data_IF_880836304839
#
_entry.id   IF_880836304839
#
_cell.length_a   1.000
_cell.length_b   1.000
_cell.length_c   1.000
_cell.angle_alpha   90.00
_cell.angle_beta   90.00
_cell.angle_gamma   90.00
#
_symmetry.space_group_name_H-M   'P 1'
#
loop_
_entity.id
_entity.type
_entity.pdbx_description
1 polymer ?
#
# COMPACT_ATOMS: atom_id res chain seq x y z
N UNK A 1 11.40 15.75 -33.30
CA UNK A 1 10.67 15.44 -34.62
C UNK A 1 9.58 16.55 -34.99
N UNK A 2 9.34 16.41 -35.93
CA UNK A 2 8.09 17.33 -36.64
C UNK A 2 6.69 16.37 -36.25
N UNK A 3 5.55 16.96 -35.89
CA UNK A 3 4.44 16.32 -35.51
C UNK A 3 3.77 16.68 -37.01
N UNK A 4 3.83 16.96 -37.86
CA UNK A 4 2.87 17.60 -39.17
C UNK A 4 2.23 16.67 -40.02
N UNK A 5 0.88 16.90 -39.86
CA UNK A 5 0.08 16.07 -40.48
C UNK A 5 -0.60 14.83 -39.45
N UNK A 6 -0.26 15.05 -38.08
CA UNK A 6 -0.57 14.23 -37.14
C UNK A 6 -1.68 14.93 -36.17
N UNK A 7 -2.67 14.56 -35.52
CA UNK A 7 -4.12 14.87 -34.93
C UNK A 7 -3.66 14.79 -33.10
N UNK A 8 -3.94 15.37 -32.24
CA UNK A 8 -3.65 15.35 -31.49
C UNK A 8 -5.27 15.77 -30.58
N UNK A 9 -5.77 14.72 -29.89
CA UNK A 9 -6.94 15.11 -29.03
C UNK A 9 -6.58 15.16 -27.65
N UNK A 10 -7.02 16.42 -27.31
CA UNK A 10 -6.65 16.69 -26.02
C UNK A 10 -8.10 16.87 -24.75
N UNK A 11 -8.32 15.99 -24.15
CA UNK A 11 -9.06 16.33 -23.31
C UNK A 11 -8.87 17.80 -22.09
N UNK A 12 -10.12 18.13 -21.70
CA UNK A 12 -9.56 19.54 -20.67
C UNK A 12 -8.32 20.45 -21.78
N UNK A 13 -8.09 20.51 -22.97
CA UNK A 13 -7.13 21.14 -23.02
C UNK A 13 -7.68 22.54 -23.42
N UNK A 14 -8.40 23.40 -23.10
CA UNK A 14 -8.60 24.71 -23.13
C UNK A 14 -8.32 25.96 -21.92
N UNK A 15 -7.54 24.98 -21.13
CA UNK A 15 -6.78 25.30 -20.04
C UNK A 15 -5.92 25.19 -19.09
N UNK A 16 -4.84 25.48 -18.09
CA UNK A 16 -3.79 24.97 -17.99
C UNK A 16 -2.92 24.00 -18.37
N UNK A 17 -3.10 23.24 -17.62
CA UNK A 17 -1.62 21.90 -18.73
C UNK A 17 -2.29 21.62 -20.18
N UNK A 18 -3.62 21.72 -20.26
CA UNK A 18 -4.33 20.90 -21.39
C UNK A 18 -3.58 22.16 -22.63
N UNK A 19 -3.96 23.42 -21.77
CA UNK A 19 -3.25 24.09 -23.25
C UNK A 19 -1.87 24.39 -23.37
N UNK A 20 -1.19 24.50 -22.47
CA UNK A 20 0.32 24.53 -22.23
C UNK A 20 0.41 23.04 -23.08
N UNK A 21 0.11 21.55 -22.95
CA UNK A 21 0.28 20.84 -23.66
C UNK A 21 -0.39 21.14 -25.50
N UNK A 22 -1.22 21.25 -25.24
CA UNK A 22 -1.83 21.94 -27.07
C UNK A 22 -0.51 23.20 -27.68
N UNK A 23 -0.35 24.02 -26.90
CA UNK A 23 0.73 25.06 -27.10
C UNK A 23 2.08 24.60 -28.25
N UNK A 24 2.62 23.25 -27.34
CA UNK A 24 3.92 22.81 -27.15
C UNK A 24 3.66 21.83 -28.78
N UNK A 25 2.38 21.00 -28.87
CA UNK A 25 2.51 20.27 -29.75
C UNK A 25 1.85 21.03 -30.95
N UNK A 26 1.27 22.29 -31.16
CA UNK A 26 1.19 23.54 -32.38
C UNK A 26 2.63 23.67 -32.88
N UNK A 27 3.39 23.87 -31.84
CA UNK A 27 4.58 24.35 -32.49
C UNK A 27 5.34 23.19 -33.05
N UNK A 28 5.31 21.92 -33.00
CA UNK A 28 5.67 20.86 -33.80
C UNK A 28 4.60 20.49 -34.81
N UNK A 29 3.16 20.85 -35.30
CA UNK A 29 2.75 21.40 -36.98
C UNK A 29 1.52 20.03 -36.29
N UNK A 30 1.22 19.63 -34.90
CA UNK A 30 -0.08 18.86 -34.85
C UNK A 30 -1.27 19.67 -34.92
N UNK A 31 -1.96 19.04 -35.99
CA UNK A 31 -3.69 19.25 -35.78
C UNK A 31 -4.47 19.14 -34.35
N UNK A 32 -5.16 19.67 -33.83
CA UNK A 32 -5.38 20.26 -32.35
C UNK A 32 -7.19 19.64 -32.18
N UNK A 33 -7.89 18.57 -31.63
CA UNK A 33 -8.97 18.07 -31.22
C UNK A 33 -9.19 19.09 -29.80
N UNK A 34 -9.39 19.86 -29.21
CA UNK A 34 -9.18 20.15 -27.81
C UNK A 34 -10.78 20.24 -27.34
N UNK A 35 -10.92 19.55 -25.80
CA UNK A 35 -12.09 19.68 -25.38
C UNK A 35 -12.01 20.31 -24.42
N UNK A 36 -13.35 20.93 -23.48
CA UNK A 36 -13.53 21.28 -22.76
C UNK A 36 -14.85 21.18 -21.80
N UNK A 37 -14.96 21.29 -20.40
CA UNK A 37 -16.41 20.37 -19.39
C UNK A 37 -17.26 21.47 -19.64
N UNK A 38 -17.44 22.70 -19.14
CA UNK A 38 -18.14 23.48 -19.13
C UNK A 38 -18.50 24.62 -20.13
N UNK A 39 -20.12 24.85 -20.33
CA UNK A 39 -19.99 26.35 -21.07
C UNK A 39 -19.40 27.93 -20.30
N UNK A 40 -18.73 27.63 -19.35
CA UNK A 40 -17.95 28.37 -18.49
C UNK A 40 -16.63 28.60 -19.14
N UNK A 41 -16.52 27.55 -20.06
CA UNK A 41 -14.83 27.56 -20.34
C UNK A 41 -14.84 28.39 -21.72
N UNK A 42 -16.04 28.36 -22.41
CA UNK A 42 -15.88 28.75 -24.08
C UNK A 42 -15.56 29.58 -24.73
N UNK A 43 -15.03 31.13 -23.52
CA UNK A 43 -15.06 31.92 -23.84
C UNK A 43 -12.71 32.16 -23.80
N UNK A 44 -12.17 31.08 -22.96
CA UNK A 44 -11.05 30.68 -22.63
C UNK A 44 -10.78 30.12 -23.88
N UNK A 45 -11.43 28.89 -24.23
CA UNK A 45 -10.94 28.18 -25.55
C UNK A 45 -11.11 28.75 -26.71
N UNK A 46 -11.97 29.91 -27.02
CA UNK A 46 -12.42 30.86 -28.27
C UNK A 46 -10.82 31.42 -28.01
N UNK A 47 -10.70 32.03 -27.19
CA UNK A 47 -9.01 32.75 -27.02
C UNK A 47 -8.03 31.84 -26.94
N UNK A 48 -7.78 30.66 -26.76
CA UNK A 48 -6.81 30.12 -26.76
C UNK A 48 -6.90 29.11 -28.57
N UNK A 49 -7.77 29.46 -29.34
CA UNK A 49 -8.05 28.87 -30.45
C UNK A 49 -7.33 30.29 -31.34
N UNK A 50 -8.22 31.37 -31.17
CA UNK A 50 -7.29 32.46 -31.68
C UNK A 50 -5.72 32.93 -31.99
N UNK A 51 -5.34 32.34 -30.38
CA UNK A 51 -4.01 32.94 -30.27
C UNK A 51 -2.86 31.33 -31.01
N UNK A 52 -3.72 29.97 -30.81
CA UNK A 52 -3.22 28.94 -31.72
C UNK A 52 -3.06 29.48 -32.49
N UNK A 53 -4.22 29.72 -33.21
CA UNK A 53 -4.29 30.34 -35.06
C UNK A 53 -3.76 31.40 -35.48
N UNK A 54 -3.50 32.32 -34.58
CA UNK A 54 -2.26 33.89 -34.88
C UNK A 54 -0.80 33.08 -35.06
N UNK A 55 -0.73 32.56 -34.00
CA UNK A 55 0.90 31.79 -34.00
C UNK A 55 1.27 30.88 -34.55
N UNK A 56 0.40 30.05 -35.68
CA UNK A 56 0.45 29.00 -35.79
C UNK A 56 -0.48 28.76 -37.00
N UNK A 57 -0.42 29.05 -38.01
CA UNK A 57 -1.84 29.53 -39.01
C UNK A 57 -1.62 28.53 -39.76
N UNK A 58 -0.71 27.21 -39.75
CA UNK A 58 -0.79 26.02 -40.53
C UNK A 58 -1.59 24.81 -39.55
N UNK A 59 -2.13 25.20 -38.36
CA UNK A 59 -2.28 24.33 -37.45
C UNK A 59 -4.00 24.16 -37.34
N UNK A 60 -4.53 23.07 -37.56
CA UNK A 60 -6.26 23.59 -37.56
C UNK A 60 -6.46 22.95 -36.12
N UNK A 61 -7.16 23.83 -35.25
CA UNK A 61 -7.65 23.76 -34.33
C UNK A 61 -9.39 23.64 -34.16
N UNK A 62 -9.80 23.04 -33.44
CA UNK A 62 -11.56 22.86 -33.46
C UNK A 62 -11.36 22.79 -31.80
N UNK A 63 -12.48 23.18 -31.19
CA UNK A 63 -13.01 23.01 -29.71
C UNK A 63 -14.27 21.77 -29.32
N UNK A 64 -14.55 21.40 -28.50
CA UNK A 64 -15.34 20.25 -28.53
C UNK A 64 -15.92 20.42 -26.70
N UNK A 65 -17.21 20.97 -26.66
CA UNK A 65 -18.01 20.62 -25.52
C UNK A 65 -18.61 19.18 -24.91
N UNK A 66 -18.29 18.67 -23.69
CA UNK A 66 -19.19 17.97 -23.35
C UNK A 66 -18.49 17.35 -21.78
N UNK A 67 -19.52 17.13 -20.98
CA UNK A 67 -19.06 16.05 -19.65
C UNK A 67 -19.13 14.76 -20.12
N UNK A 68 -17.51 14.22 -19.51
CA UNK A 68 -16.85 13.17 -20.73
C UNK A 68 -17.33 11.92 -19.54
N UNK A 69 -18.13 12.07 -18.06
CA UNK A 69 -18.37 10.93 -17.14
C UNK A 69 -19.42 9.65 -17.86
N UNK A 70 -19.69 9.62 -19.25
CA UNK A 70 -20.08 8.87 -19.93
C UNK A 70 -19.73 8.53 -20.63
N UNK A 71 -19.92 6.97 -21.51
CA UNK A 71 -19.26 6.56 -22.78
C UNK A 71 -19.83 7.14 -23.82
N UNK A 72 -20.99 7.68 -23.76
CA UNK A 72 -21.99 8.01 -25.19
C UNK A 72 -21.25 9.61 -25.57
N UNK A 73 -20.47 10.11 -24.53
CA UNK A 73 -20.16 11.47 -24.96
C UNK A 73 -18.69 11.58 -25.02
N UNK A 74 -17.87 10.44 -24.40
CA UNK A 74 -16.56 10.08 -24.88
C UNK A 74 -16.75 10.10 -26.62
N UNK A 75 -17.64 8.37 -26.41
CA UNK A 75 -17.73 8.04 -28.32
C UNK A 75 -18.07 9.53 -29.25
N UNK A 76 -18.82 10.61 -28.69
CA UNK A 76 -19.06 11.59 -29.54
C UNK A 76 -18.00 12.51 -29.49
N UNK A 77 -17.20 12.40 -28.75
CA UNK A 77 -16.08 13.28 -29.18
C UNK A 77 -14.81 13.03 -30.00
N UNK A 78 -14.70 11.65 -30.12
CA UNK A 78 -13.55 10.81 -30.30
C UNK A 78 -14.80 11.13 -32.09
N UNK A 79 -15.74 10.86 -32.36
CA UNK A 79 -16.56 10.58 -33.32
C UNK A 79 -16.31 11.72 -34.56
N UNK A 80 -16.39 13.11 -33.47
CA UNK A 80 -16.53 14.44 -33.52
C UNK A 80 -15.40 14.79 -34.34
N UNK A 81 -14.06 14.61 -33.50
CA UNK A 81 -12.53 14.91 -33.73
C UNK A 81 -11.84 14.18 -35.54
N UNK A 82 -12.49 12.84 -35.28
CA UNK A 82 -12.61 12.07 -36.44
C UNK A 82 -13.07 12.55 -37.74
N UNK A 83 -14.48 13.06 -37.81
CA UNK A 83 -14.90 13.64 -38.66
C UNK A 83 -14.59 14.69 -39.25
N UNK A 84 -13.94 15.70 -38.45
CA UNK A 84 -13.46 17.04 -38.78
C UNK A 84 -11.79 16.86 -38.79
N UNK A 85 -11.13 16.02 -38.36
CA UNK A 85 -10.04 15.68 -38.93
C UNK A 85 -9.11 14.78 -39.37
N UNK A 86 -10.34 13.13 -40.10
CA UNK A 86 -10.06 12.13 -40.36
C UNK A 86 -9.49 11.07 -39.67
N UNK A 87 -8.65 11.63 -38.98
CA UNK A 87 -7.84 10.53 -37.99
C UNK A 87 -7.61 11.20 -36.19
N UNK A 88 -6.88 10.25 -35.58
CA UNK A 88 -6.32 10.89 -34.22
C UNK A 88 -4.83 10.00 -34.21
N UNK A 89 -4.29 10.43 -34.18
CA UNK A 89 -3.08 9.70 -33.76
C UNK A 89 -2.35 10.21 -32.18
N UNK A 90 -2.63 11.29 -31.56
CA UNK A 90 -2.26 11.52 -30.32
C UNK A 90 -3.59 11.37 -29.58
N UNK A 91 -3.92 10.55 -28.37
CA UNK A 91 -4.63 11.15 -27.35
C UNK A 91 -4.05 11.85 -25.74
N UNK A 92 -4.37 12.63 -25.09
CA UNK A 92 -3.54 13.06 -24.04
C UNK A 92 -5.24 13.57 -23.20
N UNK A 93 -5.27 12.58 -21.81
CA UNK A 93 -6.34 12.75 -21.12
C UNK A 93 -5.83 13.28 -19.92
N UNK A 94 -6.04 15.05 -19.90
CA UNK A 94 -6.21 16.41 -18.67
C UNK A 94 -7.31 15.78 -17.90
N UNK A 95 -7.95 15.24 -17.88
CA UNK A 95 -9.62 15.40 -16.84
C UNK A 95 -9.00 14.74 -16.20
N UNK A 96 -9.58 15.96 -14.49
CA UNK A 96 -9.68 15.33 -13.35
C UNK A 96 -10.84 16.25 -12.82
N UNK A 97 -11.08 15.92 -11.16
CA UNK A 97 -11.72 16.67 -10.15
C UNK A 97 -10.52 16.03 -8.57
N UNK A 98 -10.27 17.31 -8.17
CA UNK A 98 -9.78 17.24 -6.61
C UNK A 98 -10.99 17.49 -5.86
N UNK A 99 -10.80 16.67 -4.63
CA UNK A 99 -11.27 16.51 -2.94
C UNK A 99 -10.90 16.24 -2.29
N UNK A 100 -10.38 17.31 -1.35
CA UNK A 100 -9.71 17.54 -0.14
C UNK A 100 -10.98 17.50 0.65
N UNK A 101 -11.16 15.85 1.74
CA UNK A 101 -12.21 16.10 3.12
C UNK A 101 -12.11 14.84 3.38
N UNK A 102 -12.17 14.95 5.08
CA UNK A 102 -12.17 13.88 5.98
C UNK A 102 -13.03 13.07 5.30
N UNK A 103 -12.29 11.53 4.96
CA UNK A 103 -13.24 10.06 4.88
C UNK A 103 -14.83 10.36 5.58
N UNK A 104 -14.68 10.86 6.25
CA UNK A 104 -15.96 10.15 7.47
C UNK A 104 -17.10 11.68 6.80
N UNK A 105 -16.93 12.48 6.24
CA UNK A 105 -17.50 13.35 5.72
C UNK A 105 -17.64 13.17 4.30
N UNK A 106 -16.93 13.05 3.59
CA UNK A 106 -17.30 12.40 2.04
C UNK A 106 -18.60 11.69 2.34
N UNK A 107 -19.36 11.89 1.21
CA UNK A 107 -21.05 11.56 0.81
C UNK A 107 -20.56 10.80 -0.48
N UNK A 108 -21.54 9.92 -0.15
CA UNK A 108 -21.75 9.04 -1.76
C UNK A 108 -21.77 9.81 -3.01
N UNK A 109 -22.45 10.72 -3.22
CA UNK A 109 -22.62 11.49 -4.14
C UNK A 109 -20.84 12.65 -4.85
N UNK A 110 -20.10 12.46 -3.37
CA UNK A 110 -18.93 12.95 -3.67
C UNK A 110 -18.03 12.10 -4.11
N UNK A 111 -18.50 10.58 -3.55
CA UNK A 111 -17.64 9.53 -4.09
C UNK A 111 -18.03 9.17 -5.65
N UNK A 112 -19.01 9.34 -6.02
CA UNK A 112 -19.65 8.71 -7.49
C UNK A 112 -19.32 9.46 -8.18
N UNK A 113 -18.87 11.06 -8.25
CA UNK A 113 -18.48 12.19 -8.73
C UNK A 113 -17.20 11.90 -9.05
N UNK A 114 -16.29 11.55 -7.99
CA UNK A 114 -15.08 11.43 -8.32
C UNK A 114 -14.71 10.47 -8.80
N UNK A 115 -15.28 9.39 -8.89
CA UNK A 115 -15.09 8.05 -9.74
C UNK A 115 -15.75 8.52 -10.88
N UNK A 116 -16.40 8.88 -11.55
CA UNK A 116 -16.90 9.06 -12.57
C UNK A 116 -15.66 10.17 -13.43
N UNK A 117 -15.74 11.02 -12.81
CA UNK A 117 -14.16 12.21 -13.95
C UNK A 117 -12.94 11.66 -13.45
N UNK A 118 -13.07 11.22 -12.31
CA UNK A 118 -10.96 10.49 -12.62
C UNK A 118 -11.06 9.30 -13.07
N UNK A 119 -11.51 8.04 -12.35
CA UNK A 119 -11.44 7.20 -12.70
C UNK A 119 -12.70 6.28 -14.05
N UNK A 120 -13.57 6.24 -14.47
CA UNK A 120 -14.53 5.66 -15.49
C UNK A 120 -14.42 6.76 -16.49
N UNK A 121 -14.21 8.04 -16.68
CA UNK A 121 -13.77 8.64 -17.77
C UNK A 121 -12.77 8.33 -18.39
N UNK A 122 -11.33 8.26 -17.77
CA UNK A 122 -10.34 8.18 -18.24
C UNK A 122 -10.70 6.48 -18.60
N UNK A 123 -11.02 5.69 -17.89
CA UNK A 123 -11.40 3.97 -18.79
C UNK A 123 -12.21 4.66 -20.25
N UNK A 124 -13.27 4.86 -20.27
CA UNK A 124 -13.70 4.97 -21.18
C UNK A 124 -12.41 6.06 -22.57
N UNK A 125 -12.23 7.01 -22.14
CA UNK A 125 -10.84 8.17 -23.26
C UNK A 125 -10.36 6.59 -23.36
N UNK A 126 -9.44 6.01 -22.57
CA UNK A 126 -8.94 4.89 -22.92
C UNK A 126 -9.02 3.61 -23.93
N UNK A 127 -9.91 3.54 -23.63
CA UNK A 127 -11.09 2.41 -24.69
C UNK A 127 -11.92 2.99 -26.00
N UNK A 128 -11.86 4.45 -25.98
CA UNK A 128 -12.15 4.64 -27.31
C UNK A 128 -10.82 5.09 -28.35
N UNK A 129 -9.51 5.64 -26.88
CA UNK A 129 -8.38 5.10 -27.85
C UNK A 129 -7.83 4.42 -28.11
N UNK A 130 -7.93 3.12 -27.70
CA UNK A 130 -7.96 2.00 -28.14
C UNK A 130 -8.50 1.67 -29.31
N UNK A 131 -9.67 1.74 -29.23
CA UNK A 131 -10.78 1.66 -30.93
C UNK A 131 -10.11 2.35 -31.82
N UNK A 132 -9.56 3.94 -32.01
CA UNK A 132 -9.81 5.11 -32.97
C UNK A 132 -8.60 5.43 -33.12
N UNK A 133 -7.47 5.47 -32.61
CA UNK A 133 -6.09 5.84 -32.47
C UNK A 133 -5.68 5.69 -33.87
N UNK A 134 -4.76 5.80 -34.83
CA UNK A 134 -4.20 5.30 -35.56
C UNK A 134 -3.32 4.29 -35.04
N UNK A 135 -2.66 3.46 -35.85
CA UNK A 135 -1.69 2.38 -35.41
C UNK A 135 0.02 3.81 -35.54
N UNK A 136 1.06 2.81 -34.90
CA UNK A 136 2.23 4.17 -34.23
C UNK A 136 1.37 4.92 -33.65
N UNK A 137 0.11 5.14 -32.62
CA UNK A 137 -0.53 6.25 -31.80
C UNK A 137 0.21 6.42 -30.50
N UNK A 138 -0.23 7.18 -29.93
CA UNK A 138 0.03 7.45 -28.43
C UNK A 138 -0.82 7.93 -27.97
N UNK A 139 -1.02 7.09 -26.34
CA UNK A 139 -1.82 7.45 -25.39
C UNK A 139 -1.34 8.02 -24.26
N UNK A 140 -1.82 9.26 -23.78
CA UNK A 140 -1.19 9.51 -22.25
C UNK A 140 -2.12 10.21 -21.27
N UNK A 141 -2.23 9.71 -20.37
CA UNK A 141 -3.18 9.99 -19.22
C UNK A 141 -2.51 11.05 -18.02
N UNK A 142 -2.96 12.21 -17.64
CA UNK A 142 -2.34 12.88 -16.34
C UNK A 142 -3.08 12.10 -14.98
N UNK A 143 -2.43 11.46 -13.78
CA UNK A 143 -2.95 11.21 -13.17
C UNK A 143 -2.23 12.00 -12.17
N UNK A 144 -1.64 11.44 -10.53
CA UNK A 144 -1.12 12.22 -9.60
C UNK A 144 0.06 11.70 -8.84
N UNK A 145 0.97 12.43 -8.40
CA UNK A 145 2.22 12.00 -7.31
C UNK A 145 1.16 11.07 -6.12
N UNK A 146 0.20 12.04 -6.41
CA UNK A 146 -0.39 10.67 -4.68
C UNK A 146 -0.46 9.65 -5.14
N UNK A 147 -0.49 9.20 -5.78
CA UNK A 147 -0.11 7.51 -6.14
C UNK A 147 1.20 6.97 -5.51
N UNK A 148 2.16 7.63 -5.18
CA UNK A 148 3.56 7.55 -4.69
C UNK A 148 3.26 8.62 -3.05
N UNK A 149 2.66 9.08 -3.05
CA UNK A 149 2.72 9.47 -1.75
C UNK A 149 1.44 9.26 -0.34
N UNK A 150 1.34 8.84 0.79
CA UNK A 150 0.97 8.90 1.78
C UNK A 150 0.65 10.50 2.14
N UNK A 151 -0.64 10.96 2.11
CA UNK A 151 -1.51 12.28 2.84
C UNK A 151 -2.85 11.88 2.80
N UNK A 152 -3.21 12.66 4.58
CA UNK A 152 -4.11 13.09 4.73
C UNK A 152 -5.58 13.36 4.00
N UNK A 153 -6.31 13.29 3.52
CA UNK A 153 -7.85 13.75 3.34
C UNK A 153 -7.86 13.87 1.69
N UNK A 154 -6.87 13.45 0.88
CA UNK A 154 -7.24 12.82 -0.10
C UNK A 154 -7.68 11.25 -0.42
N UNK A 155 -8.45 10.60 -0.10
CA UNK A 155 -8.92 9.79 0.10
C UNK A 155 -9.62 8.80 -1.14
N UNK A 156 -10.30 9.87 -1.36
CA UNK A 156 -11.24 9.68 -2.53
C UNK A 156 -10.59 10.58 -4.06
N UNK A 157 -9.56 11.25 -3.89
CA UNK A 157 -9.06 11.83 -5.10
C UNK A 157 -7.61 10.88 -5.27
N UNK A 158 -6.92 10.41 -4.84
CA UNK A 158 -6.02 9.42 -5.03
C UNK A 158 -6.17 8.01 -5.22
N UNK A 159 -7.23 7.86 -4.56
CA UNK A 159 -8.39 6.26 -4.63
C UNK A 159 -8.71 6.51 -6.22
N UNK A 160 -9.53 7.28 -6.29
CA UNK A 160 -10.23 7.68 -7.95
C UNK A 160 -9.44 7.53 -8.84
N UNK A 161 -7.94 8.18 -8.75
CA UNK A 161 -7.29 8.10 -9.86
C UNK A 161 -5.99 6.80 -9.88
N UNK A 162 -6.04 6.11 -9.03
CA UNK A 162 -5.38 4.96 -8.91
C UNK A 162 -5.52 3.82 -9.99
N UNK A 163 -6.90 3.42 -10.32
CA UNK A 163 -7.42 2.41 -11.13
C UNK A 163 -6.77 2.80 -12.67
N UNK A 164 -6.50 4.08 -12.65
CA UNK A 164 -5.97 4.27 -14.17
C UNK A 164 -4.56 4.03 -14.56
N UNK A 165 -3.77 3.92 -13.27
CA UNK A 165 -2.24 3.34 -13.80
C UNK A 165 -2.44 1.82 -13.60
N UNK A 166 -3.73 0.96 -13.51
CA UNK A 166 -3.64 -0.39 -13.97
C UNK A 166 -4.18 -0.38 -15.41
N UNK A 167 -5.14 0.51 -15.40
CA UNK A 167 -5.90 0.80 -17.19
C UNK A 167 -4.52 1.30 -18.09
N UNK A 168 -4.07 1.75 -17.87
CA UNK A 168 -3.05 1.73 -18.79
C UNK A 168 -2.10 0.98 -18.72
N UNK A 169 -1.63 -0.02 -18.13
CA UNK A 169 -1.44 -1.00 -17.97
C UNK A 169 -1.48 -2.16 -19.34
N UNK A 170 -2.76 -2.50 -18.96
CA UNK A 170 -3.73 -3.19 -19.70
C UNK A 170 -4.10 -2.90 -21.15
N UNK A 171 -4.69 -1.48 -21.02
CA UNK A 171 -4.08 -1.12 -22.78
C UNK A 171 -3.04 -1.19 -23.45
N UNK A 172 -2.04 -0.65 -22.76
CA UNK A 172 -0.70 -0.54 -23.25
C UNK A 172 -0.17 -2.24 -23.26
N UNK A 173 -0.71 -3.27 -22.98
CA UNK A 173 -0.24 -4.77 -23.38
C UNK A 173 -0.95 -4.87 -24.30
N UNK A 174 -2.77 -4.54 -24.47
CA UNK A 174 -3.23 -4.92 -25.45
C UNK A 174 -3.30 -4.37 -27.12
N UNK A 175 -2.47 -2.86 -26.86
CA UNK A 175 -2.10 -2.47 -27.92
C UNK A 175 -0.80 -2.48 -28.76
N UNK A 176 -0.14 -3.87 -27.98
CA UNK A 176 1.44 -3.81 -28.68
C UNK A 176 1.29 -4.27 -30.31
N UNK A 177 0.32 -5.17 -30.81
CA UNK A 177 0.55 -5.15 -32.26
C UNK A 177 0.26 -4.05 -33.35
N UNK A 178 -0.31 -2.84 -32.61
CA UNK A 178 -0.55 -1.76 -33.38
C UNK A 178 0.45 -1.14 -33.40
N UNK A 179 1.44 -0.86 -32.36
CA UNK A 179 2.81 -0.52 -31.87
C UNK A 179 2.27 0.97 -31.49
N UNK A 180 1.17 1.19 -30.80
CA UNK A 180 0.70 2.16 -29.66
C UNK A 180 1.68 2.16 -28.56
N UNK A 181 1.75 3.44 -28.07
CA UNK A 181 2.19 3.63 -26.18
C UNK A 181 1.56 3.99 -25.69
N UNK A 182 1.03 3.59 -24.38
CA UNK A 182 0.68 4.19 -23.53
C UNK A 182 1.07 4.19 -22.31
N UNK A 183 0.75 5.32 -21.91
CA UNK A 183 1.39 5.60 -20.39
C UNK A 183 0.76 7.11 -19.28
N UNK A 184 0.65 6.81 -18.12
CA UNK A 184 0.20 7.99 -17.32
C UNK A 184 1.92 8.70 -16.64
N UNK A 185 1.05 10.52 -16.67
CA UNK A 185 1.91 10.91 -16.39
C UNK A 185 1.77 11.39 -14.87
N UNK A 186 2.44 11.48 -13.91
CA UNK A 186 2.14 11.92 -12.67
C UNK A 186 2.46 12.88 -11.91
N UNK A 187 2.59 14.09 -12.31
CA UNK A 187 2.60 15.65 -11.51
C UNK A 187 2.65 15.70 -9.88
N UNK A 188 3.42 16.56 -9.55
CA UNK A 188 3.33 17.03 -8.22
C UNK A 188 1.96 17.90 -8.34
N UNK A 189 1.92 18.95 -7.17
CA UNK A 189 1.14 19.64 -7.07
C UNK A 189 1.31 20.86 -8.09
N UNK A 190 0.36 21.47 -8.65
CA UNK A 190 0.11 22.27 -9.77
C UNK A 190 0.05 23.22 -9.61
N UNK A 191 1.12 24.58 -9.82
CA UNK A 191 0.82 26.07 -9.55
C UNK A 191 -0.63 26.27 -10.88
N UNK A 192 -1.81 25.89 -10.29
CA UNK A 192 -2.90 25.85 -11.04
C UNK A 192 -4.08 26.78 -10.46
N UNK A 193 -5.30 27.49 -10.82
CA UNK A 193 -6.03 27.46 -10.18
C UNK A 193 -7.05 26.24 -10.08
N UNK A 194 -6.91 24.74 -10.51
CA UNK A 194 -7.19 24.11 -9.89
C UNK A 194 -6.38 23.55 -8.36
N UNK A 195 -5.56 23.76 -7.80
CA UNK A 195 -4.81 23.43 -6.71
C UNK A 195 -5.18 24.13 -5.80
N UNK A 196 -5.71 25.67 -5.78
CA UNK A 196 -5.62 26.09 -4.62
C UNK A 196 -7.12 26.73 -3.97
N UNK A 197 -8.27 26.35 -4.20
CA UNK A 197 -9.56 25.97 -3.79
C UNK A 197 -9.63 24.88 -2.89
N UNK A 198 -8.66 23.85 -2.64
CA UNK A 198 -8.61 22.87 -1.96
C UNK A 198 -7.55 23.06 -0.90
N UNK A 199 -6.77 24.05 -0.88
CA UNK A 199 -5.56 24.16 0.17
C UNK A 199 -5.41 25.42 0.66
N UNK A 200 -4.92 25.31 2.41
CA UNK A 200 -4.57 26.66 3.03
C UNK A 200 -3.55 27.09 2.42
N UNK A 201 -3.25 28.83 2.89
CA UNK A 201 -1.77 29.08 2.17
C UNK A 201 -0.73 28.10 2.97
N UNK A 202 -1.12 27.81 4.37
CA UNK A 202 0.46 26.83 5.21
C UNK A 202 0.42 25.71 4.00
N UNK A 203 -0.74 25.26 3.58
CA UNK A 203 -0.18 23.90 3.26
C UNK A 203 0.31 23.86 1.89
N UNK A 204 -0.34 25.03 0.89
CA UNK A 204 0.48 25.88 -0.50
C UNK A 204 1.84 25.49 -0.11
N UNK A 205 2.60 26.52 1.46
CA UNK A 205 3.99 26.50 1.31
C UNK A 205 4.40 25.36 1.76
N UNK A 206 3.96 24.30 2.15
CA UNK A 206 4.69 23.36 2.58
C UNK A 206 4.60 22.63 1.38
N UNK A 207 3.85 22.02 0.68
CA UNK A 207 3.66 21.63 -0.69
C UNK A 207 5.23 22.46 -1.96
N UNK A 208 5.22 23.72 -1.84
CA UNK A 208 6.77 24.34 -2.62
C UNK A 208 7.50 23.59 -1.38
N UNK A 209 7.62 23.86 -0.20
CA UNK A 209 9.16 23.54 0.46
C UNK A 209 9.41 21.91 0.05
N UNK A 210 8.70 21.43 -1.02
CA UNK A 210 8.78 20.08 -1.08
C UNK A 210 9.12 19.34 -2.37
N UNK A 211 9.50 20.25 -2.91
CA UNK A 211 9.62 19.99 -4.63
C UNK A 211 10.84 21.01 -4.43
N UNK A 212 11.86 20.64 -6.16
CA UNK A 212 13.02 21.12 -6.84
C UNK A 212 12.24 22.91 -6.38
N UNK A 213 13.44 23.69 -6.49
CA UNK A 213 13.32 24.92 -6.28
C UNK A 213 12.10 26.14 -5.67
N UNK A 214 11.61 25.01 -4.46
CA UNK A 214 10.74 25.44 -3.07
C UNK A 214 9.75 26.24 -4.06
N UNK A 215 9.13 25.66 -5.05
CA UNK A 215 8.02 25.81 -5.84
C UNK A 215 7.27 24.90 -6.62
N UNK A 216 5.48 25.20 -6.43
CA UNK A 216 4.57 24.12 -7.22
C UNK A 216 5.22 23.47 -8.38
N UNK A 217 5.02 22.49 -9.48
CA UNK A 217 4.77 21.98 -10.63
C UNK A 217 4.02 23.03 -11.64
N UNK A 218 4.89 23.49 -11.97
CA UNK A 218 4.83 24.53 -13.28
C UNK A 218 3.60 23.39 -14.45
N UNK A 219 3.06 24.11 -15.68
CA UNK A 219 2.50 23.45 -16.52
C UNK A 219 3.93 22.92 -17.64
N UNK A 220 4.39 23.95 -17.36
CA UNK A 220 5.98 23.98 -18.39
C UNK A 220 6.71 23.21 -18.08
N UNK A 221 6.85 22.44 -16.65
CA UNK A 221 7.37 21.44 -16.38
C UNK A 221 7.28 20.23 -16.48
N UNK A 222 5.40 19.55 -16.68
CA UNK A 222 4.64 18.67 -17.29
C UNK A 222 5.08 18.87 -19.08
N UNK A 223 4.40 19.67 -19.46
CA UNK A 223 4.47 19.44 -21.02
C UNK A 223 5.30 19.25 -22.30
N UNK A 224 6.13 19.19 -21.60
CA UNK A 224 7.68 18.98 -22.74
C UNK A 224 7.86 17.45 -22.10
N UNK A 225 7.40 16.67 -20.98
CA UNK A 225 7.43 15.43 -21.26
C UNK A 225 6.53 14.75 -21.77
N UNK A 226 5.09 15.09 -21.91
CA UNK A 226 4.18 14.77 -22.93
C UNK A 226 4.45 14.68 -23.92
N UNK A 227 5.03 15.80 -24.61
CA UNK A 227 5.69 16.30 -26.27
C UNK A 227 6.44 14.84 -26.12
N UNK A 228 7.16 14.49 -25.41
CA UNK A 228 8.61 13.72 -25.83
C UNK A 228 7.98 12.32 -25.89
N UNK A 229 6.85 12.02 -24.95
CA UNK A 229 6.09 10.95 -24.83
C UNK A 229 5.49 10.62 -26.05
N UNK A 230 5.01 12.05 -26.65
CA UNK A 230 4.25 11.63 -27.86
C UNK A 230 5.27 11.76 -29.10
N UNK A 231 5.97 11.84 -29.11
CA UNK A 231 7.22 12.41 -30.29
C UNK A 231 8.80 11.03 -30.25
N UNK A 232 9.63 11.31 -29.44
CA UNK A 232 10.59 10.17 -29.26
C UNK A 232 10.33 9.47 -28.08
N UNK A 233 9.50 9.37 -27.00
CA UNK A 233 8.90 8.29 -25.71
C UNK A 233 8.26 6.89 -26.24
N UNK A 234 8.24 6.79 -28.07
CA UNK A 234 7.68 5.56 -28.34
C UNK A 234 7.75 4.25 -27.94
N UNK A 235 9.17 4.22 -27.55
CA UNK A 235 9.61 2.31 -26.02
C UNK A 235 9.26 2.35 -25.43
N UNK A 236 8.97 3.69 -24.69
CA UNK A 236 8.07 3.70 -22.65
C UNK A 236 6.36 4.00 -23.42
N UNK A 237 5.98 2.48 -22.91
CA UNK A 237 4.69 2.24 -23.22
C UNK A 237 4.45 0.80 -21.51
N UNK A 238 3.36 1.31 -21.07
CA UNK A 238 2.66 1.01 -19.99
C UNK A 238 3.21 1.47 -18.26
N UNK A 239 4.04 2.58 -18.78
CA UNK A 239 4.67 2.94 -17.82
C UNK A 239 3.91 4.47 -16.62
N UNK A 240 4.03 4.32 -15.33
CA UNK A 240 3.55 5.92 -14.90
C UNK A 240 4.44 6.63 -14.55
N UNK A 241 5.02 7.56 -14.92
CA UNK A 241 5.82 8.07 -14.88
C UNK A 241 5.91 9.47 -13.89
N UNK A 242 6.90 9.67 -12.49
CA UNK A 242 6.16 10.78 -11.47
C UNK A 242 7.62 11.82 -11.74
N UNK A 243 6.36 13.17 -12.42
CA UNK A 243 7.27 14.14 -12.57
C UNK A 243 7.12 15.49 -11.91
N UNK A 244 7.63 15.04 -10.54
CA UNK A 244 6.72 15.88 -9.23
C UNK A 244 7.90 16.67 -8.57
N UNK A 245 8.95 16.99 -9.60
CA UNK A 245 10.29 17.86 -8.48
C UNK A 245 10.82 17.35 -7.19
N UNK A 246 11.18 16.13 -7.27
CA UNK A 246 11.66 15.09 -6.03
C UNK A 246 10.54 15.31 -4.90
N UNK A 247 9.55 15.77 -5.14
CA UNK A 247 8.07 16.00 -4.21
C UNK A 247 7.56 14.60 -3.34
N UNK A 248 7.78 13.28 -4.21
CA UNK A 248 7.61 11.39 -3.44
C UNK A 248 8.71 10.69 -4.68
N UNK A 249 9.03 9.68 -4.52
CA UNK A 249 9.68 8.85 -4.99
C UNK A 249 8.93 7.36 -4.44
N UNK A 250 8.30 7.26 -5.51
CA UNK A 250 7.79 4.86 -5.28
C UNK A 250 9.15 4.77 -4.44
N UNK A 251 9.20 4.05 -3.26
CA UNK A 251 10.48 3.41 -3.04
C UNK A 251 11.30 3.95 -1.76
N UNK A 252 10.62 4.69 -1.16
CA UNK A 252 11.08 5.65 0.15
C UNK A 252 10.13 6.36 1.25
N UNK A 253 10.30 6.37 2.22
CA UNK A 253 9.22 6.89 3.26
C UNK A 253 9.67 8.15 3.53
N UNK A 254 9.40 8.88 3.08
CA UNK A 254 10.31 10.53 2.88
C UNK A 254 9.88 11.07 4.05
N UNK A 255 10.82 11.30 4.96
CA UNK A 255 10.61 12.11 6.46
C UNK A 255 11.10 13.65 5.73
N UNK A 256 10.24 14.88 6.58
CA UNK A 256 10.41 16.03 6.29
C UNK A 256 11.58 16.38 6.92
N UNK A 257 12.76 17.53 6.05
CA UNK A 257 13.50 18.15 7.24
C UNK A 257 14.55 19.12 6.39
N UNK A 258 13.91 20.40 5.99
CA UNK A 258 14.52 21.56 5.44
C UNK A 258 16.27 21.35 5.30
N UNK A 259 17.16 21.62 4.67
CA UNK A 259 18.22 22.01 4.48
C UNK A 259 18.82 23.34 5.34
N UNK A 260 19.64 23.43 5.99
CA UNK A 260 20.05 24.65 6.41
C UNK A 260 21.98 24.65 5.37
N UNK A 261 22.08 26.53 5.54
CA UNK A 261 23.27 26.64 4.43
C UNK A 261 23.93 26.17 4.18
N UNK A 262 25.16 26.08 3.05
CA UNK A 262 26.73 26.29 3.00
C UNK A 262 27.06 26.37 3.61
N UNK A 263 27.84 25.10 4.84
CA UNK A 263 28.89 25.45 5.89
C UNK A 263 29.68 24.88 4.78
N UNK A 264 31.14 25.77 4.78
CA UNK A 264 32.74 25.55 3.77
C UNK A 264 32.82 23.74 4.51
N UNK A 265 32.92 22.75 3.96
CA UNK A 265 33.65 21.89 4.30
C UNK A 265 35.03 22.04 3.69
N UNK A 266 35.93 22.99 4.70
CA UNK A 266 37.79 22.46 4.32
C UNK A 266 38.47 21.07 4.05
N UNK A 267 38.60 20.90 3.02
CA UNK A 267 39.38 19.82 2.72
C UNK A 267 40.12 19.29 3.95
N UNK A 268 39.89 17.27 4.42
CA UNK A 268 40.51 16.54 5.16
C UNK A 268 41.83 16.41 4.05
N UNK A 269 43.35 16.47 4.55
CA UNK A 269 44.12 15.86 3.67
C UNK A 269 44.11 14.12 3.21
N UNK A 270 45.29 14.22 1.90
CA UNK A 270 45.03 12.49 1.34
C UNK A 270 45.97 11.92 2.22
N UNK A 271 45.36 11.02 2.73
CA UNK A 271 46.44 10.15 3.36
C UNK A 271 46.35 9.21 4.56
N UNK A 272 45.26 8.33 4.06
CA UNK A 272 44.87 6.64 3.97
C UNK A 272 43.91 6.19 3.04
N UNK A 273 44.37 5.71 1.89
CA UNK A 273 43.06 4.71 1.43
C UNK A 273 43.73 3.33 2.04
N UNK A 274 43.28 2.88 2.81
CA UNK A 274 43.20 0.75 3.01
C UNK A 274 41.95 0.80 2.51
N UNK A 275 42.38 0.01 1.50
CA UNK A 275 41.64 -0.92 0.52
C UNK A 275 41.15 -2.08 0.95
N UNK A 276 39.38 -1.69 1.49
CA UNK A 276 38.80 -2.59 2.62
C UNK A 276 37.87 -2.96 0.91
N UNK A 277 38.13 -4.26 0.14
CA UNK A 277 37.30 -4.73 -0.36
C UNK A 277 35.66 -4.97 0.28
N UNK A 278 34.84 -4.83 0.37
CA UNK A 278 33.26 -5.36 0.99
C UNK A 278 32.91 -5.96 0.33
N UNK A 279 33.75 -6.93 0.88
CA UNK A 279 32.99 -8.56 0.70
C UNK A 279 32.18 -8.30 1.64
N UNK A 280 30.65 -8.44 1.15
CA UNK A 280 29.58 -8.54 2.16
C UNK A 280 30.29 -9.97 2.71
N UNK A 281 30.24 -9.96 3.65
CA UNK A 281 30.83 -10.87 5.45
C UNK A 281 28.84 -11.87 5.35
N UNK A 282 28.82 -13.39 5.20
CA UNK A 282 27.82 -13.51 4.57
C UNK A 282 27.37 -13.38 6.31
N UNK A 283 26.51 -12.79 6.72
CA UNK A 283 25.32 -13.59 7.97
C UNK A 283 25.46 -14.54 7.30
N UNK A 284 25.86 -15.84 8.25
CA UNK A 284 25.54 -16.82 9.03
C UNK A 284 23.96 -16.93 9.39
N UNK A 285 22.79 -16.84 8.62
CA UNK A 285 21.51 -17.40 9.28
C UNK A 285 21.82 -18.32 9.14
N UNK A 286 22.19 -18.88 11.16
CA UNK A 286 21.46 -19.65 11.95
C UNK A 286 20.30 -19.78 11.67
N UNK A 287 19.88 -21.24 10.88
CA UNK A 287 18.94 -21.54 10.38
C UNK A 287 17.57 -21.50 11.36
N UNK A 288 17.04 -20.24 11.75
CA UNK A 288 15.40 -20.30 12.46
C UNK A 288 14.51 -20.87 11.64
N UNK A 289 14.82 -20.76 10.30
CA UNK A 289 13.77 -21.41 9.63
C UNK A 289 13.81 -23.22 9.76
N UNK A 290 15.09 -23.87 9.82
CA UNK A 290 15.20 -25.43 10.00
C UNK A 290 14.72 -25.43 11.48
N UNK A 291 14.82 -24.48 12.73
CA UNK A 291 14.26 -24.55 13.53
C UNK A 291 12.76 -24.56 14.01
N UNK A 292 11.94 -23.71 13.30
CA UNK A 292 10.87 -23.60 13.01
C UNK A 292 10.13 -25.03 11.94
N UNK A 293 11.01 -24.94 10.90
CA UNK A 293 10.47 -26.32 10.26
C UNK A 293 10.28 -27.84 11.63
N UNK A 294 11.30 -27.77 12.16
CA UNK A 294 11.82 -29.48 13.28
C UNK A 294 10.43 -28.99 13.98
N UNK A 295 10.13 -28.20 14.95
CA UNK A 295 9.16 -27.72 15.74
C UNK A 295 7.57 -28.38 14.58
N UNK A 296 7.57 -27.30 13.52
CA UNK A 296 5.88 -28.33 12.51
C UNK A 296 6.59 -29.33 12.41
N UNK A 297 7.54 -30.34 12.68
CA UNK A 297 7.57 -31.68 12.17
C UNK A 297 7.06 -32.53 13.55
N UNK A 298 7.56 -32.03 14.69
CA UNK A 298 7.30 -32.39 16.04
C UNK A 298 5.58 -32.10 16.26
N UNK A 299 4.88 -31.06 16.13
CA UNK A 299 3.86 -31.13 15.78
C UNK A 299 3.07 -31.65 15.16
N UNK A 300 3.18 -31.92 13.92
CA UNK A 300 3.08 -33.08 13.38
C UNK A 300 2.82 -34.72 13.58
N UNK A 301 3.94 -34.33 14.37
CA UNK A 301 4.19 -36.31 15.13
C UNK A 301 3.62 -36.31 16.09
N UNK A 302 2.81 -35.06 16.77
CA UNK A 302 2.10 -35.34 18.09
C UNK A 302 0.66 -35.59 17.60
N UNK A 303 0.19 -34.78 16.96
CA UNK A 303 -1.15 -34.49 15.79
C UNK A 303 -1.25 -36.35 15.35
N UNK A 304 -0.22 -36.72 14.71
CA UNK A 304 -0.48 -38.16 13.79
C UNK A 304 -0.59 -39.14 15.02
N UNK A 305 -0.26 -39.08 16.13
CA UNK A 305 -0.49 -39.68 17.23
C UNK A 305 -1.67 -39.58 17.74
N UNK A 306 -2.43 -38.54 18.12
CA UNK A 306 -3.34 -38.14 19.04
C UNK A 306 -4.61 -38.70 17.78
N UNK A 307 -4.36 -38.53 16.49
CA UNK A 307 -5.36 -39.07 15.74
C UNK A 307 -5.11 -40.28 15.86
N UNK A 308 -4.23 -41.51 15.78
CA UNK A 308 -3.94 -43.12 15.84
C UNK A 308 -5.02 -43.53 17.43
N UNK A 309 -4.59 -42.61 18.33
CA UNK A 309 -5.18 -42.67 19.55
C UNK A 309 -6.34 -43.03 19.63
N UNK A 310 -7.22 -41.74 19.33
CA UNK A 310 -8.49 -41.49 19.21
C UNK A 310 -9.44 -42.08 17.95
N UNK A 311 -8.64 -43.21 17.07
CA UNK A 311 -8.93 -43.40 16.29
C UNK A 311 -9.26 -45.06 16.54
N UNK A 312 -8.21 -45.72 17.74
CA UNK A 312 -8.11 -46.73 18.96
C UNK A 312 -9.40 -46.61 19.01
N UNK A 313 -10.37 -45.74 19.86
CA UNK A 313 -11.09 -45.89 20.80
C UNK A 313 -12.69 -46.05 20.30
N UNK A 314 -12.60 -45.77 18.60
CA UNK A 314 -13.48 -45.55 17.88
C UNK A 314 -13.73 -47.08 16.90
N UNK A 315 -12.45 -47.21 16.37
CA UNK A 315 -12.83 -48.88 15.21
C UNK A 315 -12.32 -49.81 15.84
N UNK A 316 -11.27 -50.07 16.82
CA UNK A 316 -10.42 -51.09 17.27
C UNK A 316 -9.01 -51.40 16.48
N UNK A 317 -8.04 -52.01 17.48
CA UNK A 317 -6.50 -51.59 17.48
C UNK A 317 -6.14 -51.68 16.18
N UNK A 318 -5.38 -50.03 16.31
CA UNK A 318 -3.56 -50.05 15.23
C UNK A 318 -3.00 -50.99 15.77
N UNK A 319 -2.07 -51.75 14.98
CA UNK A 319 -1.20 -52.52 14.93
C UNK A 319 -0.13 -51.68 16.16
N UNK A 320 0.16 -52.26 17.13
CA UNK A 320 1.15 -52.21 18.13
C UNK A 320 2.66 -51.37 17.49
N UNK A 321 2.87 -52.13 16.75
CA UNK A 321 3.94 -51.55 15.50
C UNK A 321 3.78 -50.00 14.90
N UNK A 322 2.71 -49.84 14.96
CA UNK A 322 2.31 -48.30 13.67
C UNK A 322 2.43 -47.45 15.05
N UNK A 323 2.13 -47.70 15.80
CA UNK A 323 2.39 -46.88 17.56
C UNK A 323 3.59 -46.54 17.58
N UNK A 324 4.29 -47.89 18.24
CA UNK A 324 5.72 -48.32 18.34
C UNK A 324 6.59 -46.97 17.29
N UNK A 325 6.51 -46.98 16.03
CA UNK A 325 7.08 -46.95 14.96
C UNK A 325 6.49 -44.85 14.91
N UNK A 326 5.77 -44.44 15.02
CA UNK A 326 5.17 -42.86 15.42
C UNK A 326 6.00 -42.55 16.58
N UNK A 327 5.90 -43.41 18.11
CA UNK A 327 6.39 -42.70 19.19
C UNK A 327 7.99 -42.65 18.65
N UNK A 328 8.75 -44.00 17.97
CA UNK A 328 9.97 -43.57 17.83
C UNK A 328 10.28 -42.44 16.49
N UNK A 329 9.49 -41.99 15.76
CA UNK A 329 9.68 -40.86 14.84
C UNK A 329 8.91 -39.48 15.57
N UNK A 330 8.61 -39.38 16.60
CA UNK A 330 8.55 -38.41 17.44
C UNK A 330 10.09 -38.34 18.06
N UNK A 331 10.45 -39.12 18.80
CA UNK A 331 11.89 -39.70 19.60
C UNK A 331 13.08 -38.98 18.77
N UNK A 332 12.89 -39.25 17.45
CA UNK A 332 13.71 -39.27 16.27
C UNK A 332 13.93 -37.62 16.28
N UNK A 333 12.40 -37.05 15.91
CA UNK A 333 12.25 -35.73 15.60
C UNK A 333 12.78 -34.57 17.15
N UNK A 334 12.45 -35.02 18.17
CA UNK A 334 12.95 -34.19 19.07
C UNK A 334 14.36 -34.28 19.36
N UNK A 335 15.06 -35.48 19.37
CA UNK A 335 16.47 -35.69 19.15
C UNK A 335 17.01 -34.80 18.27
N UNK A 336 16.89 -34.62 17.06
CA UNK A 336 16.78 -33.70 15.73
C UNK A 336 16.61 -32.02 16.12
N UNK A 337 15.72 -32.08 16.80
CA UNK A 337 15.66 -30.73 17.65
C UNK A 337 16.47 -30.27 18.45
N UNK A 338 16.67 -31.11 19.63
CA UNK A 338 18.05 -30.67 20.54
C UNK A 338 18.93 -30.88 20.23
N UNK A 339 19.64 -31.57 18.97
CA UNK A 339 20.87 -31.79 18.55
C UNK A 339 20.75 -30.25 17.93
N UNK A 340 20.09 -29.82 16.78
CA UNK A 340 19.98 -28.30 16.21
C UNK A 340 20.15 -27.09 17.17
N UNK A 341 19.44 -27.67 18.33
CA UNK A 341 19.37 -26.08 19.47
C UNK A 341 20.10 -26.51 20.72
N UNK A 342 21.03 -27.44 20.61
CA UNK A 342 22.68 -27.56 21.79
C UNK A 342 23.53 -26.46 21.00
N UNK A 343 23.58 -26.33 19.89
CA UNK A 343 24.53 -25.13 19.64
C UNK A 343 24.08 -23.61 20.51
N UNK A 344 25.24 -23.13 21.15
CA UNK A 344 24.87 -22.51 21.17
C UNK A 344 24.44 -21.23 20.91
N UNK A 345 22.77 -20.64 20.98
CA UNK A 345 22.55 -19.34 20.35
C UNK A 345 23.23 -18.14 20.43
N UNK A 346 23.65 -17.75 19.17
CA UNK A 346 24.57 -16.69 19.34
C UNK A 346 23.83 -15.63 19.85
N UNK A 347 24.73 -14.83 20.81
CA UNK A 347 23.52 -13.92 21.44
C UNK A 347 23.02 -12.80 20.12
N UNK A 348 21.67 -12.17 20.59
CA UNK A 348 21.37 -11.49 19.06
C UNK A 348 22.11 -10.08 19.33
N UNK A 349 22.62 -10.13 18.05
CA UNK A 349 23.80 -9.19 17.49
C UNK A 349 23.14 -8.25 18.00
N UNK A 350 24.26 -7.83 18.75
CA UNK A 350 23.88 -6.58 19.51
C UNK A 350 24.81 -5.61 18.41
N UNK A 351 23.63 -3.79 18.74
CA UNK A 351 24.31 -2.65 17.85
C UNK A 351 25.32 -1.96 18.68
N UNK A 352 26.36 -1.79 18.32
CA UNK A 352 27.50 -1.23 19.52
C UNK A 352 26.94 0.58 19.72
N UNK A 353 26.71 0.63 21.17
CA UNK A 353 25.99 2.04 21.39
C UNK A 353 27.21 3.46 20.59
N UNK A 354 27.80 3.03 20.08
CA UNK A 354 27.90 4.16 19.66
C UNK A 354 27.65 4.40 17.83
N UNK A 355 27.26 3.04 17.59
CA UNK A 355 25.98 3.24 16.53
C UNK A 355 24.70 3.32 16.54
N UNK A 356 24.39 3.09 17.53
CA UNK A 356 22.80 3.51 18.06
C UNK A 356 22.99 5.15 18.59
N UNK A 357 24.11 5.46 19.14
CA UNK A 357 23.96 7.22 19.15
C UNK A 357 24.38 7.98 18.10
N UNK A 358 24.95 7.39 17.14
CA UNK A 358 25.18 7.96 15.88
C UNK A 358 24.06 8.02 14.88
N UNK A 359 23.28 6.88 14.99
CA UNK A 359 21.87 6.96 14.46
C UNK A 359 20.73 7.69 15.01
N UNK A 360 21.19 7.84 16.75
CA UNK A 360 19.53 8.30 17.34
C UNK A 360 19.92 9.94 17.42
N UNK A 361 21.44 10.11 17.51
CA UNK A 361 22.15 11.66 17.82
C UNK A 361 22.58 12.19 16.13
N UNK A 362 22.46 11.36 15.72
CA UNK A 362 23.06 12.20 14.18
C UNK A 362 21.61 13.07 13.53
N UNK A 363 22.49 13.87 13.42
CA UNK A 363 21.44 14.83 12.14
C UNK A 363 21.18 14.28 10.97
N UNK A 364 22.10 13.22 10.38
CA UNK A 364 21.53 12.92 9.20
C UNK A 364 22.77 11.62 9.26
N UNK A 365 22.13 10.38 9.63
CA UNK A 365 23.26 9.15 9.35
C UNK A 365 23.00 8.60 8.49
N UNK A 366 24.00 7.73 7.93
CA UNK A 366 24.40 7.30 6.63
C UNK A 366 23.36 6.12 6.59
N UNK A 367 22.47 6.60 5.22
CA UNK A 367 21.63 5.51 4.78
C UNK A 367 21.58 3.87 5.21
N UNK A 368 22.93 3.40 4.92
CA UNK A 368 23.54 1.89 5.20
C UNK A 368 23.92 1.63 6.52
N UNK A 369 24.27 2.37 7.15
CA UNK A 369 24.25 2.29 8.91
C UNK A 369 23.26 2.44 9.19
N UNK A 370 21.88 2.97 9.17
CA UNK A 370 20.92 3.65 9.54
C UNK A 370 19.66 2.21 9.27
N UNK A 371 19.99 1.44 8.12
CA UNK A 371 19.05 0.57 8.04
C UNK A 371 19.76 -0.66 8.07
N UNK A 372 20.94 -0.55 8.32
CA UNK A 372 21.57 -1.83 9.49
C UNK A 372 21.03 -1.52 10.64
N UNK A 373 21.03 -0.56 11.60
CA UNK A 373 20.56 -0.48 13.30
C UNK A 373 19.03 -0.79 13.03
N UNK A 374 18.20 -0.18 12.05
CA UNK A 374 17.24 -1.05 12.01
C UNK A 374 16.56 -2.43 11.37
N UNK A 375 17.33 -3.12 10.96
CA UNK A 375 17.13 -4.18 10.54
C UNK A 375 17.36 -5.20 11.57
N UNK A 376 18.69 -4.48 12.28
CA UNK A 376 19.18 -5.66 13.54
C UNK A 376 17.96 -5.19 15.21
N UNK A 377 17.39 -4.32 14.85
CA UNK A 377 16.39 -3.65 16.05
C UNK A 377 15.28 -4.31 15.41
N UNK A 378 14.67 -4.60 14.68
CA UNK A 378 13.61 -5.40 14.36
C UNK A 378 13.59 -6.46 14.50
N UNK A 379 14.83 -7.39 13.93
CA UNK A 379 15.43 -8.87 14.06
C UNK A 379 15.40 -8.85 15.45
N UNK A 380 15.85 -8.22 16.61
CA UNK A 380 15.65 -8.88 17.83
C UNK A 380 14.59 -8.49 18.58
N UNK A 381 13.72 -7.13 18.04
CA UNK A 381 12.45 -6.94 18.63
C UNK A 381 11.49 -8.25 18.47
N UNK A 382 11.38 -9.15 16.95
CA UNK A 382 10.84 -9.90 16.96
C UNK A 382 11.00 -10.82 17.63
N UNK A 383 12.47 -11.51 17.94
CA UNK A 383 13.08 -12.80 18.55
C UNK A 383 12.80 -12.63 19.60
N UNK A 384 12.60 -11.51 20.25
CA UNK A 384 12.28 -11.34 21.85
C UNK A 384 10.44 -11.34 22.04
N UNK A 385 9.84 -11.03 20.84
CA UNK A 385 8.53 -11.60 21.21
C UNK A 385 8.22 -13.13 20.68
N UNK A 386 9.08 -13.85 19.76
CA UNK A 386 9.09 -15.18 19.50
C UNK A 386 9.45 -15.44 21.11
N UNK A 387 10.26 -15.36 21.66
CA UNK A 387 10.81 -16.04 22.75
C UNK A 387 10.03 -15.71 23.86
N UNK A 388 9.54 -14.68 24.28
CA UNK A 388 8.11 -14.41 25.15
C UNK A 388 7.23 -15.10 24.80
N UNK A 389 6.68 -15.68 23.55
CA UNK A 389 5.51 -16.56 23.28
C UNK A 389 5.82 -18.04 23.45
N UNK A 390 7.32 -18.73 23.12
CA UNK A 390 7.75 -19.88 23.36
C UNK A 390 7.70 -20.01 24.94
N UNK A 391 8.00 -18.91 26.01
CA UNK A 391 7.95 -19.12 27.17
C UNK A 391 6.28 -19.10 27.56
N UNK A 392 5.24 -18.07 27.08
CA UNK A 392 4.08 -18.60 27.42
C UNK A 392 3.67 -19.69 27.20
N UNK A 393 4.23 -20.26 26.16
CA UNK A 393 3.90 -21.73 25.33
C UNK A 393 4.19 -22.64 26.60
N UNK A 394 5.47 -22.74 26.72
CA UNK A 394 6.15 -23.55 27.93
C UNK A 394 5.41 -23.54 29.26
N UNK A 395 4.95 -22.58 29.62
CA UNK A 395 4.68 -22.59 30.95
C UNK A 395 2.92 -22.98 31.03
N UNK A 396 1.92 -22.44 30.18
CA UNK A 396 1.07 -23.17 29.76
C UNK A 396 0.88 -24.48 29.66
N UNK A 397 1.73 -24.89 28.80
CA UNK A 397 1.56 -26.69 28.74
C UNK A 397 2.15 -27.41 30.06
N UNK A 398 2.74 -26.98 30.90
CA UNK A 398 3.10 -27.43 31.58
C UNK A 398 2.63 -27.09 33.23
N UNK A 399 1.33 -26.27 32.66
CA UNK A 399 0.67 -26.49 34.22
C UNK A 399 -0.32 -27.46 33.32
N UNK A 400 -0.93 -27.54 32.56
CA UNK A 400 -1.79 -28.66 31.48
C UNK A 400 -1.30 -29.96 31.92
N UNK A 401 -0.02 -30.39 31.63
CA UNK A 401 0.46 -31.22 31.95
C UNK A 401 0.94 -32.22 33.30
N UNK A 402 1.29 -30.78 34.30
CA UNK A 402 0.75 -30.87 35.76
C UNK A 402 -0.26 -31.56 36.50
N UNK A 403 -1.37 -30.84 35.71
CA UNK A 403 -2.78 -30.73 35.89
C UNK A 403 -3.73 -31.92 35.66
N UNK A 404 -2.99 -32.58 34.06
CA UNK A 404 -3.84 -33.76 34.03
C UNK A 404 -3.21 -35.06 34.21
N UNK A 405 -1.38 -35.19 34.66
CA UNK A 405 -0.14 -36.32 34.77
C UNK A 405 0.14 -36.08 35.62
N UNK A 406 -0.93 -36.15 37.14
CA UNK A 406 0.06 -35.55 38.66
C UNK A 406 1.30 -36.23 39.02
N UNK A 407 1.29 -37.56 38.43
CA UNK A 407 2.38 -38.94 38.79
C UNK A 407 4.02 -37.61 37.71
N UNK A 408 3.63 -36.87 36.90
CA UNK A 408 4.98 -36.73 36.15
C UNK A 408 5.30 -35.35 36.61
N UNK A 409 4.21 -34.51 37.71
CA UNK A 409 4.42 -33.34 38.03
C UNK A 409 5.91 -32.55 38.78
N UNK A 410 6.85 -33.50 39.14
CA UNK A 410 7.95 -33.50 39.75
C UNK A 410 9.24 -33.09 38.27
N UNK A 411 8.92 -34.05 37.73
CA UNK A 411 9.14 -34.36 36.33
C UNK A 411 9.53 -33.00 35.12
N UNK A 412 7.78 -32.12 35.33
CA UNK A 412 8.12 -31.29 34.84
C UNK A 412 8.39 -29.74 35.44
N UNK A 413 8.11 -29.89 36.80
CA UNK A 413 9.17 -29.15 37.57
C UNK A 413 10.88 -29.22 37.49
N UNK A 414 11.18 -30.35 37.14
CA UNK A 414 12.54 -30.08 36.67
C UNK A 414 13.14 -29.41 35.40
N UNK A 415 12.36 -29.64 34.40
CA UNK A 415 11.65 -29.16 33.11
C UNK A 415 11.60 -27.77 33.30
N UNK A 416 11.00 -27.22 33.76
CA UNK A 416 10.64 -25.67 33.73
C UNK A 416 12.03 -25.05 34.68
N UNK A 417 12.08 -25.65 35.68
CA UNK A 417 13.74 -25.32 36.82
C UNK A 417 14.47 -24.90 35.20
N UNK A 418 15.06 -26.26 34.75
CA UNK A 418 16.35 -26.23 33.44
C UNK A 418 15.97 -25.56 32.34
N UNK A 419 14.44 -24.61 31.89
CA UNK A 419 14.37 -24.37 30.96
C UNK A 419 13.98 -22.22 31.27
N UNK A 420 13.73 -21.91 32.48
CA UNK A 420 13.86 -20.15 33.40
C UNK A 420 12.13 -20.53 32.90
N UNK A 421 11.00 -21.28 33.27
CA UNK A 421 9.96 -21.47 33.28
C UNK A 421 9.37 -21.21 34.49
N UNK A 422 8.13 -20.44 34.79
CA UNK A 422 7.73 -19.79 35.89
C UNK A 422 7.31 -21.23 37.15
N UNK A 423 7.41 -21.30 38.48
CA UNK A 423 7.16 -22.53 39.07
C UNK A 423 5.64 -22.97 39.09
N UNK A 424 5.19 -24.07 39.14
CA UNK A 424 4.05 -24.61 39.28
C UNK A 424 3.37 -23.81 41.24
N UNK A 425 2.54 -23.13 40.83
CA UNK A 425 1.89 -22.82 42.10
C UNK A 425 1.11 -24.08 43.05
N UNK A 426 1.79 -24.00 44.58
CA UNK A 426 1.87 -25.42 45.39
C UNK A 426 0.62 -25.98 45.03
N UNK A 427 0.22 -27.12 45.12
CA UNK A 427 -1.21 -27.73 45.88
C UNK A 427 -0.41 -29.09 45.96
N UNK A 428 0.02 -29.54 46.52
CA UNK A 428 0.81 -30.43 47.27
C UNK A 428 -0.90 -31.42 47.54
N UNK A 429 -0.63 -32.99 47.47
CA UNK A 429 -2.07 -33.26 47.48
C UNK A 429 -2.43 -33.86 48.48
N UNK A 430 -3.20 -33.32 49.12
CA UNK A 430 -4.37 -33.78 50.40
C UNK A 430 -5.46 -34.87 50.00
N UNK A 431 -5.29 -35.65 50.72
CA UNK A 431 -5.79 -37.27 50.48
C UNK A 431 -7.29 -37.21 50.40
N UNK A 432 -7.65 -38.31 49.15
CA UNK A 432 -8.89 -38.48 48.82
C UNK A 432 -9.65 -39.40 50.10
N UNK A 433 -10.75 -38.31 51.02
CA UNK A 433 -11.38 -39.01 51.65
C UNK A 433 -12.86 -37.74 51.70
N UNK A 434 -13.59 -38.19 51.59
CA UNK A 434 -15.35 -37.97 52.14
C UNK A 434 -15.73 -36.72 52.22
N UNK A 435 -17.19 -36.30 51.51
CA UNK A 435 -18.25 -36.17 52.28
C UNK A 435 -18.47 -34.81 52.28
N UNK A 436 -18.84 -33.74 51.54
CA UNK A 436 -20.84 -33.42 51.52
C UNK A 436 -20.86 -32.60 53.08
N UNK A 437 -20.73 -31.36 53.32
CA UNK A 437 -21.67 -30.61 54.09
C UNK A 437 -21.74 -28.85 53.29
N UNK A 438 -23.14 -28.43 53.55
CA UNK A 438 -23.61 -27.49 53.41
C UNK A 438 -23.35 -26.45 54.56
N UNK A 439 -23.25 -25.00 54.74
CA UNK A 439 -23.97 -23.76 55.16
C UNK A 439 -23.02 -22.91 55.71
N UNK A 440 -23.55 -21.84 55.33
CA UNK A 440 -22.99 -20.59 56.63
C UNK A 440 -22.44 -19.62 56.53
N UNK A 441 -23.29 -18.61 55.77
CA UNK A 441 -22.55 -16.93 56.18
C UNK A 441 -22.32 -16.26 57.52
N UNK A 442 -21.84 -14.89 57.07
CA UNK A 442 -21.10 -14.06 58.20
C UNK A 442 -20.33 -13.39 58.29
N UNK A 443 -19.42 -12.48 57.95
CA UNK A 443 -20.30 -11.09 57.76
C UNK A 443 -19.60 -10.29 59.22
N UNK A 444 -19.23 -9.04 58.53
CA UNK A 444 -19.05 -8.18 59.69
C UNK A 444 -17.42 -7.63 59.72
N UNK A 445 -16.90 -6.37 59.68
CA UNK A 445 -17.38 -5.11 59.13
C UNK A 445 -16.42 -4.40 58.77
N UNK A 446 -16.28 -3.15 57.55
CA UNK A 446 -16.49 -1.62 58.22
C UNK A 446 -15.33 -1.01 57.99
N UNK A 447 -14.94 0.14 57.32
CA UNK A 447 -15.59 1.12 57.00
C UNK A 447 -14.92 1.70 55.69
N UNK A 448 -14.91 2.77 54.75
CA UNK A 448 -16.44 3.41 54.48
C UNK A 448 -15.73 4.42 53.54
N UNK A 449 -16.48 5.73 53.10
CA UNK A 449 -16.36 6.62 51.96
C UNK A 449 -16.01 6.58 50.71
N UNK A 450 -16.70 6.43 49.41
CA UNK A 450 -18.04 6.67 49.02
C UNK A 450 -18.57 8.09 48.49
N UNK A 451 -19.22 8.34 47.23
CA UNK A 451 -19.31 9.39 46.21
C UNK A 451 -18.61 9.27 45.22
N UNK A 452 -19.33 9.15 43.90
CA UNK A 452 -20.27 9.56 43.56
C UNK A 452 -20.78 9.83 42.18
N UNK A 453 -21.54 9.08 41.12
CA UNK A 453 -22.68 8.74 40.45
C UNK A 453 -23.40 8.60 39.54
N UNK A 454 -24.30 7.71 38.92
CA UNK A 454 -24.86 7.07 38.12
C UNK A 454 -25.81 7.71 37.30
N UNK A 455 -25.78 7.10 35.66
CA UNK A 455 -26.67 7.36 34.97
C UNK A 455 -27.42 6.44 34.71
N UNK A 456 -28.00 4.98 34.47
CA UNK A 456 -29.08 4.18 33.64
C UNK A 456 -29.88 4.52 33.06
N UNK A 457 -30.63 4.66 32.09
CA UNK A 457 -31.12 2.93 32.03
C UNK A 457 -32.02 3.52 30.64
N UNK A 458 -33.39 2.19 30.03
CA UNK A 458 -33.16 1.10 29.75
C UNK A 458 -33.17 0.47 28.61
N UNK A 459 -33.52 -0.52 28.03
CA UNK A 459 -33.30 -1.49 27.27
C UNK A 459 -35.10 -1.80 26.31
N UNK A 460 -35.43 -1.93 25.33
CA UNK A 460 -36.71 -3.17 24.66
C UNK A 460 -36.28 -3.32 23.37
N UNK A 461 -36.20 -4.24 22.77
CA UNK A 461 -36.59 -5.54 22.41
C UNK A 461 -37.83 -5.85 21.52
N UNK A 462 -36.70 -6.17 20.39
CA UNK A 462 -37.73 -7.33 19.41
C UNK A 462 -36.74 -8.01 18.94
N UNK A 463 -36.58 -10.27 18.61
CA UNK A 463 -36.31 -10.10 17.82
C UNK A 463 -37.60 -10.77 17.37
N UNK A 464 -37.58 -11.33 15.75
CA UNK A 464 -38.33 -12.46 15.01
C UNK A 464 -37.86 -12.67 13.92
N UNK A 465 -37.26 -13.74 13.99
CA UNK A 465 -37.07 -14.33 12.39
C UNK A 465 -37.83 -14.80 11.67
N UNK A 466 -37.53 -14.51 10.02
CA UNK A 466 -37.88 -15.39 9.02
C UNK A 466 -38.50 -16.78 8.95
N UNK A 467 -39.62 -17.09 8.21
CA UNK A 467 -39.42 -18.49 7.49
C UNK A 467 -39.94 -18.11 5.99
N UNK A 468 -39.80 -18.95 4.98
CA UNK A 468 -39.64 -18.88 3.65
C UNK A 468 -40.86 -19.44 3.03
N UNK A 469 -41.03 -19.29 1.66
CA UNK A 469 -41.11 -19.92 0.26
C UNK A 469 -42.98 -20.54 0.55
N UNK A 470 -43.34 -20.54 -0.97
CA UNK A 470 -44.39 -21.12 -1.92
C UNK A 470 -46.19 -20.17 -1.39
N UNK A 471 -46.64 -19.43 -2.69
CA UNK A 471 -46.59 -20.13 -4.30
C UNK A 471 -48.13 -20.05 -4.35
N UNK A 472 -48.53 -19.94 -5.43
CA UNK A 472 -49.63 -20.32 -5.98
C UNK A 472 -50.68 -18.73 -5.96
N UNK A 473 -50.60 -18.28 -7.27
CA UNK A 473 -52.16 -18.02 -8.17
C UNK A 473 -52.92 -18.52 -8.08
N UNK A 474 -54.18 -18.55 -8.14
CA UNK A 474 -54.86 -17.61 -9.57
C UNK A 474 -56.35 -16.71 -9.08
N UNK A 475 -56.64 -15.37 -9.78
CA UNK A 475 -57.60 -14.76 -10.25
C UNK A 475 -58.77 -13.86 -9.08
N UNK A 476 -59.27 -12.90 -9.86
CA UNK A 476 -60.21 -12.24 -9.62
C UNK A 476 -60.31 -10.98 -10.28
#
# INVERSE_FOLDING_TARGET
MSLDGKVALITGGAKNLGAAIATELAALGAGLALHYNSPKSKDAAAKLEQELKAKYPKVTVRFYQGDLTTEAAVDKLFTSAIKDFGKIDIVVNTVGKVLKKPITEITEAEYDEMFAVNSKAAFFILKAGAKHVADGGKLVTIVTALLAAFTGFYTSYAGSKAPVEHFTRGVAKELQPRRVSVNAVAPGPMDTPFFYPQESDDAVAFHKSQALDGRLTEVQDIAPLVRFLVTEGSWITGQTLFANGGYTTRGSPAHHGQPPPSAIITACPPGQRTTATATMAPVERLSHDELEQQLKDIIQDLYNIMVQVTTYDTTGRPSRDVLSNQVKTLSTSLQTLHASAAHPLAALPSVPPELLEYVENGRNPDIYTREFVELVRRGNQLMRGKAAAFDSLRDVLAADMAAAMPELRDDVERVLEATGGKALGGARAADVTGASAVAGGGGGGGDGDASGGAGAAPAAGAATQIPAQGGSAPTG
#
